data_IF_651112483113
#
_entry.id   IF_651112483113
#
_cell.length_a   1.000
_cell.length_b   1.000
_cell.length_c   1.000
_cell.angle_alpha   90.00
_cell.angle_beta   90.00
_cell.angle_gamma   90.00
#
_symmetry.space_group_name_H-M   'P 1'
#
loop_
_entity.id
_entity.type
_entity.pdbx_description
1 polymer ?
#
# COMPACT_ATOMS: atom_id res chain seq x y z
N UNK A 1 23.85 -11.40 0.31
CA UNK A 1 24.82 -12.95 1.28
C UNK A 1 25.49 -13.49 2.06
N UNK A 2 26.53 -12.36 2.27
CA UNK A 2 27.27 -12.32 3.38
C UNK A 2 27.16 -11.63 4.71
N UNK A 3 26.62 -10.96 4.75
CA UNK A 3 25.76 -9.81 5.87
C UNK A 3 24.08 -11.03 6.58
N UNK A 4 24.10 -12.31 5.70
CA UNK A 4 22.82 -13.18 6.29
C UNK A 4 23.87 -13.97 6.72
N UNK A 5 24.36 -14.66 6.60
CA UNK A 5 25.37 -15.51 7.13
C UNK A 5 25.82 -15.31 8.46
N UNK A 6 26.49 -13.87 8.00
CA UNK A 6 27.11 -13.11 9.64
C UNK A 6 26.16 -13.04 10.29
N UNK A 7 24.89 -13.03 10.70
CA UNK A 7 23.61 -12.33 11.53
C UNK A 7 23.58 -13.74 11.66
N UNK A 8 23.02 -14.79 11.11
CA UNK A 8 22.65 -16.12 11.26
C UNK A 8 24.02 -16.70 11.85
N UNK A 9 25.29 -16.80 12.42
CA UNK A 9 25.99 -16.90 13.20
C UNK A 9 26.38 -16.78 14.39
N UNK A 10 26.00 -14.86 14.26
CA UNK A 10 26.08 -14.68 15.39
C UNK A 10 24.65 -14.65 15.92
N UNK A 11 23.62 -14.81 15.86
CA UNK A 11 22.70 -15.28 16.61
C UNK A 11 22.25 -16.42 17.11
N UNK A 12 22.76 -17.38 16.07
CA UNK A 12 22.88 -18.82 16.95
C UNK A 12 23.94 -19.51 17.83
N UNK A 13 24.88 -18.31 17.94
CA UNK A 13 25.64 -17.88 19.12
C UNK A 13 24.56 -17.58 20.45
N UNK A 14 23.20 -16.94 20.69
CA UNK A 14 22.58 -17.09 21.71
C UNK A 14 21.38 -17.40 21.87
N UNK A 15 21.18 -18.17 20.27
CA UNK A 15 19.93 -18.29 20.30
C UNK A 15 19.69 -20.23 19.47
N UNK A 16 18.91 -21.34 20.31
CA UNK A 16 18.75 -22.13 18.84
C UNK A 16 18.43 -22.03 18.08
N UNK A 17 18.89 -22.62 16.84
CA UNK A 17 18.97 -21.66 15.36
C UNK A 17 19.07 -22.62 14.58
N UNK A 18 17.99 -23.11 13.38
CA UNK A 18 18.13 -24.16 12.43
C UNK A 18 17.82 -23.25 10.92
N UNK A 19 19.19 -23.60 10.36
CA UNK A 19 19.08 -22.95 8.98
C UNK A 19 18.09 -24.15 7.76
N UNK A 20 17.05 -23.53 7.70
CA UNK A 20 15.83 -24.31 6.99
C UNK A 20 15.68 -24.00 5.38
N UNK A 21 16.73 -23.84 4.74
CA UNK A 21 17.47 -23.23 3.15
C UNK A 21 16.93 -22.09 3.00
N UNK A 22 16.42 -21.73 1.59
CA UNK A 22 15.79 -20.94 0.82
C UNK A 22 14.48 -20.65 1.59
N UNK A 23 14.03 -19.49 1.80
CA UNK A 23 12.65 -18.83 2.17
C UNK A 23 11.67 -19.20 1.35
N UNK A 24 11.03 -19.92 1.06
CA UNK A 24 9.58 -20.32 -0.18
C UNK A 24 8.66 -19.83 0.23
N UNK A 25 8.59 -20.25 1.83
CA UNK A 25 6.87 -19.87 2.52
C UNK A 25 7.31 -19.18 3.63
N UNK A 26 6.32 -18.39 3.94
CA UNK A 26 6.58 -17.68 5.29
C UNK A 26 4.92 -17.42 5.79
N UNK A 27 4.25 -17.65 7.18
CA UNK A 27 3.05 -17.34 7.20
C UNK A 27 2.12 -17.40 6.08
N UNK A 28 1.86 -17.59 5.47
CA UNK A 28 0.93 -17.91 4.26
C UNK A 28 1.60 -16.73 3.30
N UNK A 29 2.58 -16.28 3.10
CA UNK A 29 3.26 -15.60 2.51
C UNK A 29 3.60 -16.55 1.28
N UNK A 30 4.03 -16.53 -0.25
CA UNK A 30 5.26 -17.54 -0.92
C UNK A 30 6.03 -16.64 -1.58
N UNK A 31 7.51 -16.38 -1.41
CA UNK A 31 8.38 -16.13 -1.68
C UNK A 31 8.90 -17.03 -3.00
N UNK A 32 9.33 -16.31 -4.16
CA UNK A 32 10.35 -16.55 -5.25
C UNK A 32 11.89 -16.13 -4.95
N UNK A 33 12.74 -16.53 -4.31
CA UNK A 33 14.08 -15.72 -4.68
C UNK A 33 14.59 -15.86 -6.25
N UNK A 34 15.54 -14.72 -6.77
CA UNK A 34 15.67 -15.00 -8.15
C UNK A 34 17.30 -14.09 -7.99
N UNK A 35 17.93 -13.85 -8.71
CA UNK A 35 18.95 -13.37 -9.25
C UNK A 35 18.43 -11.33 -9.35
N UNK A 36 18.00 -11.58 -9.63
CA UNK A 36 17.23 -9.56 -10.26
C UNK A 36 15.68 -9.23 -9.17
N UNK A 37 15.88 -10.27 -8.00
CA UNK A 37 15.02 -9.69 -6.73
C UNK A 37 14.24 -10.92 -6.26
N UNK A 38 13.42 -10.72 -5.74
CA UNK A 38 12.55 -11.44 -4.75
C UNK A 38 10.92 -10.83 -4.88
N UNK A 39 10.12 -11.78 -5.26
CA UNK A 39 8.85 -12.03 -5.63
C UNK A 39 7.96 -12.22 -4.24
N UNK A 40 7.48 -11.52 -3.93
CA UNK A 40 6.47 -12.24 -2.46
C UNK A 40 5.11 -12.00 -2.96
N UNK A 41 3.60 -13.18 -2.74
CA UNK A 41 2.69 -13.24 -3.92
C UNK A 41 2.16 -14.56 -2.77
N UNK A 42 0.63 -14.25 -2.80
CA UNK A 42 -0.25 -15.35 -2.24
C UNK A 42 -1.07 -15.61 -3.05
N UNK A 43 -0.67 -16.08 -4.14
CA UNK A 43 -1.56 -16.64 -5.42
C UNK A 43 -2.72 -17.67 -4.93
N UNK A 44 -2.16 -18.76 -4.45
CA UNK A 44 -2.58 -19.83 -3.63
C UNK A 44 -3.94 -19.80 -3.17
N UNK A 45 -3.50 -18.67 -1.90
CA UNK A 45 -4.57 -18.06 -1.29
C UNK A 45 -5.51 -17.11 -1.90
N UNK A 46 -5.47 -16.53 -2.66
CA UNK A 46 -6.49 -15.88 -3.64
C UNK A 46 -7.15 -16.54 -4.30
N UNK A 47 -6.72 -17.77 -5.20
CA UNK A 47 -7.49 -19.10 -5.63
C UNK A 47 -8.06 -19.55 -4.43
N UNK A 48 -7.67 -19.63 -3.56
CA UNK A 48 -8.73 -20.22 -2.32
C UNK A 48 -9.47 -19.99 -1.66
N UNK A 49 -9.58 -18.64 -1.54
CA UNK A 49 -10.70 -17.28 -1.45
C UNK A 49 -11.63 -17.35 -2.30
N UNK A 50 -11.14 -17.24 -3.40
CA UNK A 50 -12.27 -17.45 -4.77
C UNK A 50 -13.18 -18.33 -4.68
N UNK A 51 -12.79 -20.21 -4.58
CA UNK A 51 -13.31 -20.97 -4.41
C UNK A 51 -14.04 -21.08 -3.28
N UNK A 52 -13.48 -20.44 -1.97
CA UNK A 52 -14.55 -20.38 -0.67
C UNK A 52 -15.44 -19.36 -0.50
N UNK A 53 -15.73 -18.86 -1.55
CA UNK A 53 -16.99 -17.69 -2.00
C UNK A 53 -17.55 -17.51 -3.01
N UNK A 54 -17.34 -19.10 -3.53
CA UNK A 54 -18.13 -19.49 -5.11
C UNK A 54 -18.08 -18.19 -6.16
N UNK A 55 -16.98 -17.63 -6.03
CA UNK A 55 -16.16 -16.52 -6.81
C UNK A 55 -15.72 -17.07 -8.22
N UNK A 56 -15.17 -18.56 -8.42
CA UNK A 56 -14.36 -18.89 -9.51
C UNK A 56 -14.80 -18.94 -10.45
N UNK A 57 -16.53 -18.92 -11.18
CA UNK A 57 -17.44 -18.79 -12.11
C UNK A 57 -17.91 -16.88 -12.34
N UNK A 58 -17.05 -16.42 -11.65
CA UNK A 58 -17.58 -15.01 -11.84
C UNK A 58 -16.69 -14.16 -12.90
N UNK A 59 -17.86 -13.53 -13.43
CA UNK A 59 -17.04 -12.77 -14.89
C UNK A 59 -15.67 -11.73 -14.40
N UNK A 60 -14.75 -11.63 -14.56
CA UNK A 60 -13.80 -10.76 -13.75
C UNK A 60 -13.78 -9.20 -14.34
N UNK A 61 -13.47 -8.71 -13.39
CA UNK A 61 -13.27 -7.25 -13.18
C UNK A 61 -12.24 -6.77 -13.28
N UNK A 62 -11.26 -5.42 -14.30
CA UNK A 62 -10.18 -5.02 -13.84
C UNK A 62 -9.97 -4.05 -13.37
N UNK A 63 -10.76 -3.54 -12.43
CA UNK A 63 -10.30 -2.70 -11.62
C UNK A 63 -11.17 -2.93 -9.97
N UNK A 64 -11.04 -3.07 -9.23
CA UNK A 64 -11.32 -3.45 -7.77
C UNK A 64 -12.73 -2.57 -7.05
N UNK A 65 -12.62 -1.33 -7.66
CA UNK A 65 -14.02 -0.54 -7.57
C UNK A 65 -14.15 0.67 -8.74
N UNK A 66 -15.21 0.34 -8.69
CA UNK A 66 -15.69 1.92 -10.08
C UNK A 66 -15.97 3.03 -9.35
N UNK A 67 -15.24 4.55 -10.46
CA UNK A 67 -15.27 5.71 -10.24
C UNK A 67 -17.06 6.40 -9.63
N UNK A 68 -17.42 5.61 -10.05
CA UNK A 68 -19.47 6.11 -9.80
C UNK A 68 -19.74 4.99 -8.77
N UNK A 69 -18.87 4.40 -8.06
CA UNK A 69 -19.74 3.72 -6.69
C UNK A 69 -19.51 4.24 -5.87
N UNK A 70 -20.56 5.45 -5.91
CA UNK A 70 -21.35 5.44 -4.21
C UNK A 70 -21.07 4.54 -2.91
N UNK A 71 -20.96 4.65 -2.26
CA UNK A 71 -20.70 4.02 -0.73
C UNK A 71 -21.80 4.47 -0.18
N UNK A 72 -23.39 4.61 0.03
CA UNK A 72 -23.92 4.88 0.82
C UNK A 72 -25.01 4.48 1.62
N UNK A 73 -25.53 4.80 2.77
CA UNK A 73 -26.57 4.17 3.92
C UNK A 73 -27.06 3.20 2.85
N UNK A 74 -27.04 1.75 3.13
CA UNK A 74 -28.21 0.75 2.24
C UNK A 74 -28.92 0.64 3.35
N UNK A 75 -30.16 1.17 3.82
CA UNK A 75 -30.99 1.17 4.91
C UNK A 75 -32.06 0.27 4.20
N UNK A 76 -32.62 0.47 3.14
CA UNK A 76 -33.33 -0.69 2.54
C UNK A 76 -32.88 -1.90 1.87
N UNK A 77 -31.15 -1.94 2.02
CA UNK A 77 -30.38 -3.64 1.48
C UNK A 77 -31.08 -4.72 2.05
N UNK A 78 -31.06 -5.91 1.22
CA UNK A 78 -30.93 -7.04 1.82
C UNK A 78 -30.15 -7.53 2.86
N UNK A 79 -30.41 -8.04 4.00
CA UNK A 79 -29.31 -8.38 4.97
C UNK A 79 -28.79 -9.69 4.87
N UNK A 80 -27.25 -9.00 5.17
CA UNK A 80 -26.64 -9.97 4.22
C UNK A 80 -26.11 -10.93 5.31
N UNK A 81 -25.73 -12.09 5.74
CA UNK A 81 -24.95 -13.21 6.94
C UNK A 81 -23.88 -12.18 6.74
N UNK A 82 -23.84 -11.46 8.42
CA UNK A 82 -22.75 -11.25 9.04
C UNK A 82 -21.68 -12.00 9.06
N UNK A 83 -21.74 -13.55 9.46
CA UNK A 83 -20.58 -14.33 9.40
C UNK A 83 -20.05 -14.24 8.23
N UNK A 84 -20.53 -14.67 7.15
CA UNK A 84 -20.26 -15.04 5.65
C UNK A 84 -19.22 -13.79 5.32
N UNK A 85 -19.86 -12.48 5.18
CA UNK A 85 -19.43 -10.99 4.97
C UNK A 85 -17.69 -10.46 5.88
N UNK A 86 -18.34 -10.84 7.58
CA UNK A 86 -17.09 -10.95 7.85
C UNK A 86 -16.05 -11.79 7.65
N UNK A 87 -16.26 -12.95 7.12
CA UNK A 87 -15.41 -13.62 7.08
C UNK A 87 -14.84 -13.41 5.04
N UNK A 88 -15.45 -12.70 4.23
CA UNK A 88 -15.23 -12.13 2.84
C UNK A 88 -14.12 -10.97 3.54
N UNK A 89 -13.98 -9.83 4.18
CA UNK A 89 -13.44 -8.68 4.67
C UNK A 89 -12.36 -9.19 5.23
N UNK A 90 -12.43 -10.48 6.42
CA UNK A 90 -11.30 -10.81 6.67
C UNK A 90 -9.99 -11.50 5.93
N UNK A 91 -10.92 -12.45 4.85
CA UNK A 91 -9.81 -12.68 3.76
C UNK A 91 -8.79 -11.34 2.92
N UNK A 92 -9.95 -10.84 2.75
CA UNK A 92 -9.39 -9.17 2.20
C UNK A 92 -8.42 -8.83 2.86
N UNK A 93 -8.48 -8.40 4.40
CA UNK A 93 -7.60 -7.98 4.87
C UNK A 93 -6.13 -8.74 5.76
N UNK A 94 -6.66 -9.81 5.35
CA UNK A 94 -5.28 -10.78 5.16
C UNK A 94 -4.40 -10.66 3.58
N UNK A 95 -5.30 -10.76 2.76
CA UNK A 95 -4.10 -10.70 1.51
C UNK A 95 -3.44 -9.08 0.82
N UNK A 96 -4.46 -7.89 1.82
CA UNK A 96 -3.53 -7.12 1.77
C UNK A 96 -2.48 -7.00 1.77
N UNK A 97 -1.67 -7.91 3.06
CA UNK A 97 -0.36 -7.92 2.99
C UNK A 97 0.60 -8.03 1.90
N UNK A 98 0.40 -8.54 0.59
CA UNK A 98 0.97 -8.87 -0.73
C UNK A 98 -0.17 -7.94 -2.04
N UNK A 99 -0.99 -7.65 -2.15
CA UNK A 99 -2.02 -6.93 -2.57
C UNK A 99 -2.36 -5.35 -1.99
N UNK A 100 -1.63 -4.61 -1.87
CA UNK A 100 -1.62 -2.91 -1.34
C UNK A 100 -2.75 -2.41 -2.47
N UNK A 101 -2.85 -2.82 -3.78
CA UNK A 101 -4.03 -2.10 -4.95
C UNK A 101 -5.46 -2.41 -4.69
N UNK A 102 -5.21 -3.74 -3.09
CA UNK A 102 -6.90 -3.73 -2.76
C UNK A 102 -7.33 -3.02 -1.83
N UNK A 103 -6.09 -2.44 -0.81
CA UNK A 103 -6.27 -1.84 0.50
C UNK A 103 -7.39 -0.95 0.47
N UNK A 104 -7.34 0.38 -0.59
CA UNK A 104 -8.30 0.83 -0.27
C UNK A 104 -10.10 0.62 0.03
N UNK A 105 -10.27 -0.40 -1.30
CA UNK A 105 -11.46 -1.21 -1.37
C UNK A 105 -11.94 -2.50 0.13
N UNK A 106 -10.58 -3.42 -0.02
CA UNK A 106 -10.88 -3.78 1.78
C UNK A 106 -11.25 -3.17 3.12
N UNK A 107 -10.67 -2.08 2.88
CA UNK A 107 -11.34 -1.22 4.39
C UNK A 107 -12.40 -1.25 4.93
N UNK A 108 -12.65 -1.33 6.40
CA UNK A 108 -14.12 -1.73 6.50
C UNK A 108 -15.21 -0.54 6.63
N UNK A 109 -14.56 0.45 5.17
CA UNK A 109 -16.21 1.41 4.59
C UNK A 109 -17.27 1.00 4.45
N UNK A 110 -16.95 -0.60 3.38
CA UNK A 110 -17.64 -1.72 2.31
C UNK A 110 -18.70 -2.02 3.14
N UNK A 111 -19.73 -1.17 3.42
CA UNK A 111 -20.78 -1.82 3.95
C UNK A 111 -21.46 -2.85 2.90
N UNK A 112 -21.27 -2.73 1.66
CA UNK A 112 -22.12 -3.07 0.63
C UNK A 112 -21.69 -4.57 0.10
N UNK A 113 -22.09 -5.86 0.38
CA UNK A 113 -21.90 -7.15 -0.27
C UNK A 113 -21.58 -7.34 -1.97
N UNK A 114 -22.15 -6.19 -2.37
CA UNK A 114 -21.72 -6.30 -3.86
C UNK A 114 -20.35 -5.80 -4.08
N UNK A 115 -19.94 -4.95 -3.54
CA UNK A 115 -18.58 -4.25 -3.66
C UNK A 115 -17.09 -4.61 -3.12
N UNK A 116 -18.02 -5.69 -1.91
CA UNK A 116 -17.15 -6.76 -1.95
C UNK A 116 -16.87 -8.00 -3.16
N UNK A 117 -17.82 -8.32 -3.03
CA UNK A 117 -17.98 -9.33 -4.66
C UNK A 117 -17.44 -8.63 -5.87
N UNK A 118 -17.50 -7.49 -6.20
CA UNK A 118 -16.67 -7.13 -7.01
C UNK A 118 -14.66 -7.00 -6.92
N UNK A 119 -14.62 -6.82 -5.90
CA UNK A 119 -12.84 -7.16 -5.24
C UNK A 119 -12.58 -8.45 -5.61
N UNK A 120 -13.58 -9.41 -5.23
CA UNK A 120 -13.21 -10.90 -5.78
C UNK A 120 -13.01 -10.94 -7.28
N UNK A 121 -13.89 -10.51 -7.89
CA UNK A 121 -14.22 -10.30 -9.69
C UNK A 121 -12.90 -9.65 -10.07
N UNK A 122 -11.99 -9.02 -9.51
CA UNK A 122 -10.65 -7.91 -9.83
C UNK A 122 -9.91 -9.31 -9.28
N UNK A 123 -9.78 -9.92 -8.07
CA UNK A 123 -8.65 -10.85 -8.08
C UNK A 123 -8.83 -12.11 -8.86
N UNK A 124 -10.08 -12.55 -9.09
CA UNK A 124 -10.08 -13.63 -10.04
C UNK A 124 -9.08 -12.95 -11.96
N UNK A 125 -9.47 -11.79 -11.91
CA UNK A 125 -8.54 -11.08 -12.83
C UNK A 125 -7.15 -11.04 -12.72
N UNK A 126 -6.90 -11.04 -11.39
CA UNK A 126 -5.40 -10.81 -10.93
C UNK A 126 -4.95 -11.71 -10.09
N UNK A 127 -4.95 -13.01 -10.03
CA UNK A 127 -4.57 -13.97 -9.10
C UNK A 127 -2.96 -14.24 -9.09
N UNK A 128 -2.12 -13.78 -9.98
CA UNK A 128 -0.56 -14.00 -9.27
C UNK A 128 0.08 -12.34 -9.08
N UNK A 129 -0.63 -11.51 -8.91
CA UNK A 129 -0.25 -10.11 -8.15
C UNK A 129 0.52 -10.18 -7.05
N UNK A 130 1.84 -9.64 -6.42
CA UNK A 130 2.27 -9.32 -5.87
C UNK A 130 3.29 -8.63 -5.64
N UNK A 131 3.68 -8.37 -4.81
CA UNK A 131 5.07 -7.09 -4.49
C UNK A 131 6.61 -8.10 -5.01
N UNK A 132 6.88 -7.09 -6.07
CA UNK A 132 8.70 -7.54 -5.98
C UNK A 132 9.56 -6.56 -5.94
N UNK A 133 10.59 -6.65 -5.10
CA UNK A 133 11.84 -6.19 -4.70
C UNK A 133 12.76 -6.36 -5.60
N UNK A 134 12.94 -5.56 -6.45
CA UNK A 134 14.34 -5.46 -6.81
C UNK A 134 15.86 -5.86 -6.28
N UNK A 135 17.01 -6.28 -7.24
CA UNK A 135 18.01 -6.36 -6.23
C UNK A 135 19.15 -5.23 -6.42
N UNK A 136 18.63 -4.85 -7.61
CA UNK A 136 19.35 -3.50 -8.26
C UNK A 136 18.91 -2.25 -7.92
N UNK A 137 18.30 -2.60 -6.69
CA UNK A 137 17.73 -0.94 -6.27
C UNK A 137 18.63 -0.31 -5.58
N UNK A 138 18.49 1.34 -5.67
CA UNK A 138 19.30 1.96 -4.66
C UNK A 138 18.73 1.82 -3.51
N UNK A 139 19.23 1.64 -2.15
CA UNK A 139 18.82 1.91 -0.70
C UNK A 139 18.38 3.69 -0.69
N UNK A 140 17.15 4.49 -0.74
CA UNK A 140 16.84 5.49 -0.75
C UNK A 140 15.33 5.73 -0.14
N UNK A 141 15.27 6.21 0.93
CA UNK A 141 13.74 6.44 1.30
C UNK A 141 13.11 7.21 1.35
N UNK A 142 12.04 6.86 0.40
CA UNK A 142 10.94 8.06 0.28
C UNK A 142 9.34 7.98 0.49
N UNK A 143 8.58 8.45 0.82
CA UNK A 143 7.55 8.84 1.22
C UNK A 143 6.57 9.38 0.34
N UNK A 144 5.38 9.17 0.30
CA UNK A 144 4.27 9.67 -0.46
C UNK A 144 2.77 9.81 0.49
N UNK A 145 2.40 10.82 0.50
CA UNK A 145 0.76 11.05 0.80
C UNK A 145 -0.16 11.39 0.25
N UNK A 146 -1.54 11.41 0.49
CA UNK A 146 -2.31 12.27 0.15
C UNK A 146 -3.73 11.95 0.73
N UNK A 147 -5.07 12.42 0.88
CA UNK A 147 -6.04 12.20 1.06
C UNK A 147 -7.07 12.87 0.57
N UNK A 148 -8.29 11.81 0.46
CA UNK A 148 -9.39 12.32 -0.24
C UNK A 148 -10.29 12.54 0.66
N UNK A 149 -10.64 13.94 0.39
CA UNK A 149 -11.35 14.80 1.47
C UNK A 149 -12.45 14.93 1.52
N UNK A 150 -13.39 14.42 2.65
CA UNK A 150 -14.40 14.31 3.12
C UNK A 150 -15.52 12.90 1.78
N UNK A 151 -14.51 12.02 1.60
CA UNK A 151 -14.96 10.99 0.25
C UNK A 151 -16.31 10.26 1.04
N UNK A 152 -15.77 9.87 2.92
CA UNK A 152 -16.98 9.08 3.24
C UNK A 152 -18.30 9.73 3.64
N UNK A 153 -19.25 9.11 2.68
CA UNK A 153 -20.52 9.85 2.86
C UNK A 153 -21.62 10.18 3.37
N UNK A 154 -21.65 8.55 4.40
CA UNK A 154 -22.11 8.62 5.73
C UNK A 154 -21.30 9.67 6.73
N UNK A 155 -20.44 9.95 7.03
CA UNK A 155 -20.02 11.32 8.23
C UNK A 155 -18.70 11.95 7.76
N UNK A 156 -18.47 12.62 6.39
CA UNK A 156 -18.23 13.17 5.98
C UNK A 156 -16.25 13.40 5.90
N UNK A 157 -15.78 12.09 6.76
CA UNK A 157 -14.53 12.23 7.18
C UNK A 157 -13.81 11.81 6.15
N UNK A 158 -12.13 12.35 6.11
CA UNK A 158 -11.84 12.34 5.30
C UNK A 158 -10.95 10.80 4.95
N UNK A 159 -10.18 10.52 4.51
CA UNK A 159 -9.96 9.18 3.80
C UNK A 159 -8.23 9.33 3.87
N UNK A 160 -7.08 9.14 4.49
CA UNK A 160 -5.37 9.21 4.26
C UNK A 160 -5.36 8.13 3.45
N UNK A 161 -4.37 8.33 2.45
CA UNK A 161 -3.27 7.15 2.11
C UNK A 161 -2.05 7.78 1.90
N UNK A 162 -1.38 6.70 2.51
CA UNK A 162 0.22 6.76 2.28
C UNK A 162 0.97 5.63 1.63
N UNK A 163 2.05 5.65 1.23
CA UNK A 163 3.16 4.62 1.51
C UNK A 163 4.56 5.24 1.10
N UNK A 164 5.55 4.28 1.94
CA UNK A 164 6.79 4.11 2.04
C UNK A 164 7.97 3.56 0.97
N UNK A 165 8.21 3.72 0.08
CA UNK A 165 9.39 3.02 -0.77
C UNK A 165 10.82 2.90 -0.07
N UNK A 166 11.57 1.70 -0.01
CA UNK A 166 12.87 1.47 0.23
C UNK A 166 13.01 1.48 -1.39
N UNK A 167 14.46 2.18 -2.19
CA UNK A 167 14.74 2.60 -3.37
C UNK A 167 13.02 2.64 -4.21
N UNK A 168 12.88 1.77 -4.60
CA UNK A 168 11.83 1.42 -5.71
C UNK A 168 10.65 0.69 -5.08
N UNK A 169 11.03 0.19 -4.15
CA UNK A 169 10.23 -1.05 -3.91
C UNK A 169 9.15 -0.87 -2.65
N UNK A 170 7.75 -1.09 -2.72
CA UNK A 170 7.30 -0.81 -1.72
C UNK A 170 7.30 -1.64 -0.27
N UNK A 171 7.57 -1.19 0.72
CA UNK A 171 7.84 -1.85 2.54
C UNK A 171 6.94 -1.27 3.26
N UNK A 172 6.24 -0.04 3.01
CA UNK A 172 5.07 0.37 3.96
C UNK A 172 3.90 1.37 3.38
N UNK A 173 2.64 0.60 3.81
CA UNK A 173 1.68 1.49 3.36
C UNK A 173 0.59 1.85 3.74
N UNK A 174 -0.49 2.26 4.01
CA UNK A 174 -1.75 2.68 4.52
C UNK A 174 -3.02 3.05 4.01
N UNK A 175 -4.40 2.85 4.18
CA UNK A 175 -5.20 3.30 4.30
C UNK A 175 -6.28 3.56 5.19
N UNK A 176 -6.47 4.70 5.85
CA UNK A 176 -7.02 5.58 6.69
C UNK A 176 -8.13 6.49 7.18
N UNK A 177 -9.07 5.97 7.69
CA UNK A 177 -10.61 6.98 7.57
C UNK A 177 -10.06 8.15 8.96
N UNK A 178 -9.86 9.27 8.54
CA UNK A 178 -9.32 10.46 9.32
C UNK A 178 -10.48 10.10 10.80
N UNK A 179 -9.99 10.42 11.71
CA UNK A 179 -10.84 10.57 13.26
C UNK A 179 -12.10 11.26 13.37
N UNK A 180 -11.50 12.58 12.72
CA UNK A 180 -11.80 14.23 12.61
C UNK A 180 -12.55 14.16 11.03
N UNK A 181 -13.60 15.27 11.09
CA UNK A 181 -13.88 15.89 9.99
C UNK A 181 -12.92 17.13 9.52
N UNK A 182 -12.44 17.35 8.30
CA UNK A 182 -11.34 18.57 7.93
C UNK A 182 -12.54 19.33 7.13
N UNK A 183 -12.15 20.48 7.69
CA UNK A 183 -13.27 21.64 6.77
C UNK A 183 -12.37 21.98 5.47
N UNK A 184 -11.13 21.12 5.34
CA UNK A 184 -10.84 21.82 4.04
C UNK A 184 -9.98 20.33 3.55
N UNK A 185 -9.50 20.91 1.95
CA UNK A 185 -8.75 19.42 1.96
C UNK A 185 -7.01 20.31 1.90
N UNK A 186 -6.61 21.60 2.25
CA UNK A 186 -5.52 21.21 2.74
C UNK A 186 -5.19 20.58 4.00
N UNK A 187 -6.81 20.98 5.21
CA UNK A 187 -6.73 20.42 6.17
C UNK A 187 -6.26 18.79 6.59
N UNK A 188 -7.37 18.22 5.37
CA UNK A 188 -7.05 16.59 5.41
C UNK A 188 -5.68 16.22 4.72
N UNK A 189 -4.94 16.90 3.53
CA UNK A 189 -4.00 16.63 2.83
C UNK A 189 -2.73 16.80 4.17
N UNK A 190 -2.72 17.58 4.84
CA UNK A 190 -2.07 17.79 6.14
C UNK A 190 -2.01 16.97 7.43
N UNK A 191 -3.14 16.26 7.39
CA UNK A 191 -3.74 15.17 8.67
C UNK A 191 -2.60 13.82 7.84
N UNK A 192 -2.72 13.66 6.58
CA UNK A 192 -2.50 12.19 5.97
C UNK A 192 -0.48 12.51 5.91
N UNK A 193 0.10 14.16 5.57
CA UNK A 193 1.57 14.05 5.72
C UNK A 193 1.72 14.14 6.70
N UNK A 194 1.34 14.36 8.09
CA UNK A 194 2.15 14.02 9.14
C UNK A 194 1.95 12.63 9.86
N UNK A 195 0.96 11.65 9.24
CA UNK A 195 0.95 10.45 9.61
C UNK A 195 2.15 9.49 8.91
N UNK A 196 2.17 10.12 7.55
CA UNK A 196 3.35 9.90 6.63
C UNK A 196 4.40 10.04 7.16
N UNK A 197 5.02 11.47 7.37
CA UNK A 197 5.89 12.18 8.69
C UNK A 197 6.37 10.96 9.38
N UNK A 198 5.88 10.70 10.70
CA UNK A 198 5.62 9.99 11.36
C UNK A 198 6.15 8.38 11.40
N UNK A 199 5.28 7.71 10.62
CA UNK A 199 6.20 6.49 10.03
C UNK A 199 7.53 6.58 9.16
N UNK A 200 7.81 7.91 8.19
CA UNK A 200 8.83 8.37 7.69
C UNK A 200 10.25 8.37 8.68
N UNK A 201 9.64 8.44 9.88
CA UNK A 201 11.17 9.09 11.17
C UNK A 201 10.96 7.09 12.02
N UNK A 202 10.02 6.97 11.86
CA UNK A 202 10.29 5.40 12.55
C UNK A 202 10.61 4.23 11.74
N UNK A 203 10.23 4.51 10.56
CA UNK A 203 11.33 3.93 9.57
C UNK A 203 13.07 4.23 9.43
N UNK A 204 13.12 5.52 9.60
CA UNK A 204 15.06 6.03 10.06
C UNK A 204 15.32 6.01 10.87
N UNK A 205 14.51 5.79 12.00
CA UNK A 205 15.04 5.19 13.38
C UNK A 205 15.37 3.55 13.27
N UNK A 206 15.04 2.91 12.56
CA UNK A 206 14.69 1.62 12.74
C UNK A 206 15.86 1.06 11.67
N UNK A 207 15.80 1.82 10.48
CA UNK A 207 16.93 1.56 9.92
C UNK A 207 18.67 2.29 10.25
N UNK A 208 18.33 3.04 11.07
CA UNK A 208 19.75 3.50 11.80
C UNK A 208 20.00 2.25 12.29
N UNK A 209 19.39 1.51 13.12
CA UNK A 209 19.69 0.67 14.25
C UNK A 209 20.54 -0.80 13.15
N UNK A 210 19.73 -0.62 11.87
CA UNK A 210 20.33 -1.77 10.90
C UNK A 210 21.73 -0.82 10.45
N UNK A 211 22.69 -0.21 11.12
CA UNK A 211 23.28 0.53 10.14
C UNK A 211 23.54 1.52 8.88
N UNK A 212 21.98 1.35 8.91
CA UNK A 212 21.46 2.44 7.50
C UNK A 212 21.30 3.96 7.78
N UNK A 213 22.19 4.63 7.18
CA UNK A 213 21.62 6.32 7.60
C UNK A 213 21.40 7.13 6.18
N UNK A 214 20.26 6.95 6.92
CA UNK A 214 19.54 8.69 5.49
C UNK A 214 19.45 9.63 6.08
N UNK A 215 19.90 10.55 5.09
CA UNK A 215 19.51 11.98 5.61
C UNK A 215 18.19 12.66 5.44
N UNK A 216 18.24 13.80 4.62
CA UNK A 216 16.66 14.59 4.84
C UNK A 216 16.00 13.95 3.84
N UNK A 217 14.37 12.76 4.36
CA UNK A 217 14.03 11.88 3.32
C UNK A 217 13.23 12.89 2.65
N UNK A 218 13.06 12.48 1.41
CA UNK A 218 12.12 12.94 -0.15
C UNK A 218 10.59 12.71 0.68
N UNK A 219 9.92 13.44 0.90
CA UNK A 219 8.41 13.61 1.20
C UNK A 219 7.69 14.18 -0.04
N UNK A 220 7.00 13.01 -0.60
CA UNK A 220 5.87 13.30 -1.86
C UNK A 220 4.69 14.12 -1.27
N UNK A 221 4.10 15.30 -1.77
CA UNK A 221 2.71 15.62 -1.22
C UNK A 221 2.22 16.39 -2.32
N UNK A 222 1.04 16.48 -2.83
CA UNK A 222 0.32 16.76 -4.20
C UNK A 222 -0.29 18.43 -3.63
N UNK A 223 -0.60 18.92 -2.75
CA UNK A 223 -0.69 20.09 -1.85
C UNK A 223 0.36 20.90 -1.31
N UNK A 224 0.37 21.55 -2.85
CA UNK A 224 0.91 23.41 -2.48
C UNK A 224 0.62 24.11 -1.19
N UNK A 225 -0.67 24.18 -1.03
CA UNK A 225 -1.14 25.05 0.06
C UNK A 225 -0.41 24.02 1.82
N UNK A 226 -1.08 22.68 1.75
CA UNK A 226 -0.79 21.96 2.57
C UNK A 226 1.71 22.04 3.29
N UNK A 227 2.00 21.93 2.09
CA UNK A 227 3.54 22.53 2.07
C UNK A 227 3.85 23.41 2.25
N UNK A 228 3.09 24.94 2.20
CA UNK A 228 3.61 26.13 2.53
C UNK A 228 3.50 26.39 3.69
N UNK A 229 2.21 25.77 4.12
CA UNK A 229 1.34 25.78 5.63
C UNK A 229 2.99 25.19 6.75
N UNK A 230 3.17 23.80 6.49
CA UNK A 230 4.67 23.11 6.74
C UNK A 230 6.08 24.02 7.13
N UNK A 231 5.79 24.63 5.78
CA UNK A 231 7.29 25.40 5.38
C UNK A 231 7.41 26.82 5.99
N UNK A 232 5.91 27.27 6.35
CA UNK A 232 6.05 28.79 6.79
C UNK A 232 5.42 28.94 8.40
N UNK A 233 6.12 29.46 9.64
CA UNK A 233 5.38 30.04 10.26
C UNK A 233 4.29 30.85 10.99
N UNK A 234 4.09 31.77 9.76
CA UNK A 234 3.39 32.81 9.83
C UNK A 234 2.25 32.51 9.65
N UNK A 235 1.66 31.62 8.84
CA UNK A 235 0.29 30.87 8.43
C UNK A 235 -0.61 30.17 9.75
N UNK A 236 -0.37 30.45 10.60
CA UNK A 236 -1.04 29.65 11.90
C UNK A 236 -2.09 30.51 12.57
N UNK A 237 -2.45 31.26 12.69
CA UNK A 237 -3.50 32.07 12.83
C UNK A 237 -4.81 31.55 13.63
N UNK A 238 -5.05 30.96 12.52
CA UNK A 238 -6.16 30.46 12.23
C UNK A 238 -6.71 29.28 12.36
N UNK A 239 -5.77 28.08 12.96
CA UNK A 239 -6.03 26.41 12.60
C UNK A 239 -5.89 26.05 14.05
N UNK A 240 -6.25 26.43 15.57
CA UNK A 240 -5.94 25.95 16.99
C UNK A 240 -5.97 24.50 17.09
N UNK A 241 -7.26 24.01 15.97
CA UNK A 241 -7.76 22.45 16.38
C UNK A 241 -6.69 21.25 15.71
N UNK A 242 -5.53 21.55 15.35
CA UNK A 242 -4.66 20.83 14.80
C UNK A 242 -3.67 20.96 15.21
N UNK A 243 -3.12 22.54 15.62
CA UNK A 243 -1.85 22.83 16.04
C UNK A 243 -0.73 22.04 16.63
N UNK A 244 -0.90 20.97 17.13
CA UNK A 244 0.48 19.53 17.46
C UNK A 244 0.74 18.90 16.00
N UNK A 245 -0.28 18.73 15.30
CA UNK A 245 0.35 17.92 13.86
C UNK A 245 0.42 19.06 13.05
N UNK A 246 0.12 20.14 13.12
CA UNK A 246 0.68 21.15 12.23
C UNK A 246 3.15 22.08 12.78
N UNK A 247 2.68 21.62 14.14
CA UNK A 247 4.07 21.76 14.74
C UNK A 247 4.95 20.72 14.09
N UNK A 248 4.31 19.73 14.45
CA UNK A 248 5.30 18.38 14.38
C UNK A 248 5.79 18.39 13.28
N UNK A 249 5.21 18.46 11.29
CA UNK A 249 5.44 18.19 10.55
C UNK A 249 6.39 19.33 10.21
N UNK A 250 6.21 20.92 10.51
CA UNK A 250 7.04 21.67 10.36
C UNK A 250 8.54 21.58 11.03
N UNK A 251 8.08 20.68 12.45
CA UNK A 251 9.34 20.61 13.56
C UNK A 251 10.46 19.79 12.82
N UNK A 252 10.27 18.77 12.39
CA UNK A 252 10.80 17.91 11.15
C UNK A 252 11.52 18.04 10.10
N UNK A 253 10.69 18.83 9.30
CA UNK A 253 10.92 19.96 8.10
C UNK A 253 12.19 20.52 8.36
N UNK A 254 11.94 21.60 9.72
CA UNK A 254 13.47 22.64 10.26
C UNK A 254 14.29 21.85 10.92
N UNK A 255 14.24 20.82 11.78
CA UNK A 255 15.06 20.04 11.79
C UNK A 255 16.09 19.04 10.43
N UNK A 256 15.59 18.98 9.63
CA UNK A 256 16.33 18.59 7.84
C UNK A 256 15.81 17.33 8.30
N UNK A 257 14.84 16.22 8.73
CA UNK A 257 14.47 14.80 8.65
C UNK A 257 14.26 14.82 7.49
N UNK A 258 12.77 15.41 7.02
CA UNK A 258 12.28 15.30 6.14
C UNK A 258 12.43 16.46 4.79
N UNK A 259 12.30 16.14 3.79
CA UNK A 259 11.93 17.23 2.57
C UNK A 259 10.63 17.57 1.88
N UNK A 260 9.51 18.30 1.91
CA UNK A 260 8.73 18.10 1.24
C UNK A 260 8.57 18.81 -0.35
N UNK A 261 8.55 17.96 -0.96
CA UNK A 261 8.53 17.83 -2.25
C UNK A 261 7.00 18.04 -2.74
N UNK A 262 6.66 19.00 -3.60
CA UNK A 262 5.79 18.83 -4.80
C UNK A 262 5.42 17.59 -5.35
N UNK A 263 4.19 17.18 -5.85
CA UNK A 263 4.12 16.09 -6.96
C UNK A 263 2.91 16.33 -7.42
N UNK A 264 2.95 16.20 -8.67
CA UNK A 264 2.22 16.28 -9.72
C UNK A 264 0.95 15.07 -9.19
N UNK A 265 -0.69 15.17 -9.51
CA UNK A 265 -1.67 14.03 -9.13
C UNK A 265 -1.21 12.59 -10.05
N UNK A 266 -0.54 12.89 -11.50
CA UNK A 266 -0.67 11.85 -11.98
C UNK A 266 0.60 11.07 -11.29
N UNK A 267 1.50 11.28 -10.91
CA UNK A 267 3.00 10.82 -10.30
C UNK A 267 2.81 10.37 -8.58
N UNK A 268 1.18 11.07 -8.12
CA UNK A 268 1.00 10.62 -6.98
C UNK A 268 0.44 9.14 -6.31
N UNK A 269 1.48 8.53 -5.57
CA UNK A 269 1.41 7.28 -5.80
C UNK A 269 0.55 7.02 -4.73
N UNK A 270 0.60 8.00 -3.50
CA UNK A 270 -0.83 7.37 -2.58
C UNK A 270 -2.18 7.62 -2.88
N UNK A 271 -2.63 7.95 -4.19
CA UNK A 271 -3.61 8.33 -4.80
C UNK A 271 -4.40 6.61 -4.67
N UNK A 272 -3.87 6.00 -5.43
CA UNK A 272 -4.37 4.37 -5.46
C UNK A 272 -5.07 4.02 -3.93
N UNK A 273 -4.17 4.11 -2.51
CA UNK A 273 -4.88 4.46 -1.52
C UNK A 273 -6.26 5.23 -0.89
N UNK A 274 -6.38 6.15 -1.57
CA UNK A 274 -7.38 7.29 -1.22
C UNK A 274 -8.65 7.10 -1.92
N UNK A 275 -8.99 6.87 -2.94
CA UNK A 275 -9.74 6.87 -3.94
C UNK A 275 -9.94 6.08 -5.01
N UNK A 276 -11.19 5.70 -5.43
CA UNK A 276 -11.55 4.89 -6.67
C UNK A 276 -10.83 6.00 -8.01
N UNK A 277 -10.27 4.80 -8.61
CA UNK A 277 -8.78 5.16 -10.04
C UNK A 277 -9.66 4.70 -11.51
N UNK A 278 -9.87 5.11 -12.33
CA UNK A 278 -9.54 4.67 -13.81
C UNK A 278 -9.11 3.29 -14.23
N UNK A 279 -9.02 2.32 -14.62
CA UNK A 279 -8.32 1.52 -15.48
C UNK A 279 -6.55 1.86 -15.77
N UNK A 280 -6.47 3.20 -16.55
CA UNK A 280 -5.16 3.23 -17.02
C UNK A 280 -4.31 4.27 -15.60
N UNK A 281 -5.31 4.33 -14.76
CA UNK A 281 -4.31 5.21 -13.82
C UNK A 281 -4.18 4.35 -12.79
N UNK A 282 -4.98 3.89 -12.43
CA UNK A 282 -4.73 2.76 -11.56
C UNK A 282 -4.32 1.67 -11.81
N UNK A 283 -3.99 0.73 -13.25
CA UNK A 283 -3.11 -0.16 -13.52
C UNK A 283 -1.68 0.61 -13.76
N UNK A 284 -1.33 2.02 -14.15
CA UNK A 284 -0.32 2.07 -13.90
C UNK A 284 0.40 2.31 -12.24
N UNK A 285 -0.11 3.08 -11.44
CA UNK A 285 0.02 3.13 -10.04
C UNK A 285 0.48 1.93 -9.24
N UNK A 286 -0.37 1.30 -9.81
CA UNK A 286 -0.65 -0.23 -9.39
C UNK A 286 1.37 -1.15 -10.08
N UNK A 287 1.42 -1.01 -10.79
CA UNK A 287 2.60 -1.69 -11.50
C UNK A 287 4.32 -0.40 -10.45
N UNK A 288 3.84 0.72 -10.33
CA UNK A 288 4.73 1.25 -9.83
C UNK A 288 5.16 0.88 -8.32
N UNK A 289 3.83 0.62 -8.02
CA UNK A 289 3.28 0.37 -6.29
C UNK A 289 3.96 -1.06 -6.01
N UNK A 290 3.58 -2.30 -6.64
CA UNK A 290 4.05 -3.59 -7.37
C UNK A 290 5.67 -3.73 -7.32
N UNK A 291 5.85 -2.39 -8.11
CA UNK A 291 7.64 -2.54 -8.31
C UNK A 291 7.66 -3.84 -9.62
N UNK A 292 6.55 -3.95 -10.56
CA UNK A 292 6.20 -4.96 -11.45
C UNK A 292 6.22 -4.09 -12.83
N UNK A 293 6.87 -3.62 -13.76
CA UNK A 293 6.78 -3.34 -14.68
C UNK A 293 6.45 -4.07 -15.44
N UNK A 294 5.06 -3.30 -16.31
CA UNK A 294 3.75 -4.25 -16.96
C UNK A 294 4.72 -5.29 -17.87
N UNK A 295 5.80 -4.89 -18.29
CA UNK A 295 6.96 -5.93 -19.43
C UNK A 295 7.25 -6.97 -18.52
N UNK A 296 7.83 -7.20 -17.07
CA UNK A 296 7.96 -8.09 -17.12
C UNK A 296 7.44 -9.53 -16.51
N UNK A 297 5.58 -8.77 -16.76
CA UNK A 297 4.64 -9.59 -16.54
C UNK A 297 4.53 -10.44 -17.72
N UNK A 298 4.68 -10.00 -19.00
CA UNK A 298 4.83 -10.59 -20.31
C UNK A 298 5.63 -11.64 -20.92
N UNK A 299 6.94 -11.02 -20.30
CA UNK A 299 8.32 -11.40 -20.43
C UNK A 299 8.97 -12.82 -19.78
N UNK A 300 8.01 -12.97 -18.07
CA UNK A 300 8.33 -13.68 -17.59
C UNK A 300 7.66 -15.09 -17.27
N UNK A 301 6.32 -14.68 -17.59
CA UNK A 301 4.93 -15.52 -18.35
C UNK A 301 5.88 -16.01 -19.55
N UNK A 302 6.14 -15.58 -20.61
CA UNK A 302 6.25 -16.63 -21.94
C UNK A 302 7.80 -17.32 -22.03
N UNK A 303 8.77 -16.60 -21.46
CA UNK A 303 9.69 -17.24 -21.00
C UNK A 303 9.33 -18.62 -19.82
N UNK A 304 8.89 -18.28 -18.69
CA UNK A 304 8.61 -19.99 -17.73
C UNK A 304 7.63 -20.68 -18.67
N UNK A 305 6.73 -20.26 -19.67
CA UNK A 305 6.14 -21.21 -20.26
C UNK A 305 6.64 -22.12 -21.54
N UNK A 306 8.07 -21.01 -22.46
CA UNK A 306 8.47 -21.69 -23.17
C UNK A 306 9.45 -22.70 -22.96
N UNK A 307 10.21 -22.62 -21.14
CA UNK A 307 10.77 -23.89 -20.64
C UNK A 307 9.70 -24.83 -20.51
N UNK A 308 8.68 -24.92 -20.68
CA UNK A 308 7.80 -26.01 -19.64
C UNK A 308 7.53 -26.92 -21.34
N UNK A 309 7.61 -25.91 -22.37
CA UNK A 309 6.79 -26.66 -23.57
C UNK A 309 8.27 -27.85 -24.20
N UNK A 310 9.59 -27.21 -23.74
CA UNK A 310 10.68 -27.60 -24.10
C UNK A 310 11.10 -29.26 -23.31
N UNK A 311 10.62 -29.60 -22.52
CA UNK A 311 10.69 -30.58 -21.54
C UNK A 311 9.36 -31.71 -21.95
N UNK A 312 8.47 -31.19 -22.58
CA UNK A 312 7.34 -31.95 -23.20
C UNK A 312 7.49 -32.31 -24.83
N UNK A 313 8.53 -32.26 -25.39
CA UNK A 313 8.94 -32.70 -26.80
C UNK A 313 10.07 -33.18 -26.67
#
# INVERSE_FOLDING_TARGET
MKSFVFCFERMSGEFEMSLMGELRFFLGLRIKQGLEGTFVHQAKYTRDILKKFNMGDSKPMTTPMSTNTALDADEDGEAVDQKEFRGMIGSLLYLTATRPDIQFTASPRTSHRQAVKRIFRYLKFTPELGLWYSSGSSLSLTGFSDADHAGCRIDRKSTSGTCQLLGISLVSWSCRKQASVALSTTQAKYVAAASCCSQLLWMKATLSDFGLRFGRIPFRVDSTSAISVAKNPVLHSRTKHIDVRFHFLRDHYEKGDIDLIHVVSANQLADIFTKPLEFDAFTRLRGEVEGVDNALIKGEIESQWSGLIALLV
#
